data_IF_125605578853
#
_entry.id   IF_125605578853
#
_cell.length_a   1.000
_cell.length_b   1.000
_cell.length_c   1.000
_cell.angle_alpha   90.00
_cell.angle_beta   90.00
_cell.angle_gamma   90.00
#
_symmetry.space_group_name_H-M   'P 1'
#
loop_
_entity.id
_entity.type
_entity.pdbx_description
1 polymer ?
#
# COMPACT_ATOMS: atom_id res chain seq x y z
N UNK A 1 22.29 -17.87 1.59
CA UNK A 1 20.76 -18.06 0.87
C UNK A 1 20.32 -16.71 1.40
N UNK A 2 20.46 -15.25 0.69
CA UNK A 2 19.65 -14.05 1.60
C UNK A 2 17.97 -13.99 1.98
N UNK A 3 17.23 -13.82 3.27
CA UNK A 3 16.52 -14.45 3.60
C UNK A 3 15.24 -13.15 3.27
N UNK A 4 15.87 -12.52 1.65
CA UNK A 4 15.19 -11.64 1.07
C UNK A 4 13.85 -11.84 0.48
N UNK A 5 13.69 -13.58 0.11
CA UNK A 5 12.40 -13.84 -0.48
C UNK A 5 11.62 -13.93 0.71
N UNK A 6 11.50 -13.42 1.76
CA UNK A 6 10.51 -13.94 3.28
C UNK A 6 9.96 -12.75 2.90
N UNK A 7 10.48 -11.53 2.94
CA UNK A 7 9.86 -10.27 2.56
C UNK A 7 8.91 -10.06 1.44
N UNK A 8 8.81 -10.38 0.02
CA UNK A 8 8.06 -10.44 -0.97
C UNK A 8 7.37 -11.69 -1.01
N UNK A 9 6.21 -11.54 -1.43
CA UNK A 9 4.84 -12.84 -1.66
C UNK A 9 3.80 -12.11 -2.62
N UNK A 10 4.04 -12.37 -3.91
CA UNK A 10 3.33 -12.00 -5.10
C UNK A 10 2.13 -12.67 -4.88
N UNK A 11 1.18 -12.60 -5.05
CA UNK A 11 -0.95 -13.28 -5.36
C UNK A 11 -0.03 -14.10 -6.61
N UNK A 12 -0.46 -15.27 -5.89
CA UNK A 12 -0.63 -16.62 -7.08
C UNK A 12 0.99 -16.99 -7.99
N UNK A 13 1.97 -16.74 -7.18
CA UNK A 13 3.56 -17.04 -7.41
C UNK A 13 4.00 -16.48 -8.92
N UNK A 14 3.07 -15.35 -9.38
CA UNK A 14 3.84 -14.62 -10.22
C UNK A 14 5.23 -14.07 -9.83
N UNK A 15 6.19 -14.20 -11.00
CA UNK A 15 7.25 -13.77 -11.11
C UNK A 15 7.95 -12.52 -10.61
N UNK A 16 8.74 -11.92 -9.38
CA UNK A 16 8.81 -10.65 -9.19
C UNK A 16 9.99 -9.96 -9.60
N UNK A 17 9.23 -8.90 -10.22
CA UNK A 17 9.87 -7.43 -10.86
C UNK A 17 10.74 -6.79 -10.43
N UNK A 18 11.76 -6.64 -10.81
CA UNK A 18 13.51 -5.93 -10.47
C UNK A 18 13.06 -4.71 -9.35
N UNK A 19 11.93 -4.35 -9.44
CA UNK A 19 11.39 -3.19 -7.89
C UNK A 19 10.99 -4.11 -7.16
N UNK A 20 10.13 -5.05 -7.01
CA UNK A 20 9.98 -5.83 -6.04
C UNK A 20 10.96 -6.01 -4.82
N UNK A 21 12.15 -7.04 -5.95
CA UNK A 21 13.06 -7.30 -5.40
C UNK A 21 14.08 -6.10 -4.26
N UNK A 22 14.14 -5.06 -5.32
CA UNK A 22 14.84 -3.86 -4.46
C UNK A 22 13.99 -3.76 -3.13
N UNK A 23 12.91 -3.06 -3.48
CA UNK A 23 11.81 -2.83 -1.90
C UNK A 23 12.19 -4.26 -1.34
N UNK A 24 11.92 -5.12 -1.75
CA UNK A 24 12.27 -6.52 -0.62
C UNK A 24 13.67 -6.45 0.06
N UNK A 25 14.59 -6.40 -0.81
CA UNK A 25 15.99 -6.20 -0.14
C UNK A 25 15.88 -4.47 0.90
N UNK A 26 15.58 -3.51 -0.03
CA UNK A 26 15.64 -2.13 1.12
C UNK A 26 14.59 -2.50 2.34
N UNK A 27 13.90 -3.13 2.49
CA UNK A 27 12.97 -3.66 4.08
C UNK A 27 13.86 -4.71 4.67
N UNK A 28 14.62 -5.33 4.15
CA UNK A 28 15.03 -6.09 4.88
C UNK A 28 16.63 -5.86 5.69
N UNK A 29 17.49 -4.65 4.78
CA UNK A 29 18.86 -4.23 5.36
C UNK A 29 17.81 -3.18 6.42
N UNK A 30 16.75 -2.25 6.12
CA UNK A 30 16.29 -1.81 7.43
C UNK A 30 15.57 -2.55 8.70
N UNK A 31 15.29 -4.04 8.72
CA UNK A 31 15.01 -4.76 9.76
C UNK A 31 16.48 -4.88 10.09
N UNK A 32 17.44 -5.44 9.18
CA UNK A 32 18.87 -6.02 10.14
C UNK A 32 19.72 -4.79 10.58
N UNK A 33 19.12 -3.55 10.17
CA UNK A 33 19.90 -2.25 10.79
C UNK A 33 19.91 -2.01 12.35
N UNK A 34 20.86 -1.59 12.67
CA UNK A 34 21.17 -1.87 14.53
C UNK A 34 20.23 -1.07 14.96
N UNK A 35 20.18 0.40 14.21
CA UNK A 35 19.32 2.03 14.81
C UNK A 35 17.90 1.81 14.68
N UNK A 36 17.30 0.60 14.02
CA UNK A 36 15.93 0.60 13.89
C UNK A 36 14.70 -0.04 14.78
N UNK A 37 14.28 1.11 15.50
CA UNK A 37 13.63 0.89 16.77
C UNK A 37 12.17 -0.16 16.05
N UNK A 38 11.85 -0.20 14.77
CA UNK A 38 11.08 -1.00 14.44
C UNK A 38 11.04 -2.74 13.68
N UNK A 39 11.80 -2.58 14.34
CA UNK A 39 12.35 -4.52 13.65
C UNK A 39 11.44 -5.02 13.96
N UNK A 40 11.18 -5.16 15.68
CA UNK A 40 10.04 -6.38 16.00
C UNK A 40 8.89 -6.02 14.96
N UNK A 41 8.08 -4.84 14.95
CA UNK A 41 7.37 -4.94 13.93
C UNK A 41 7.13 -5.03 12.55
N UNK A 42 8.43 -4.99 11.88
CA UNK A 42 9.02 -5.30 10.66
C UNK A 42 9.17 -6.87 10.34
N UNK A 43 9.66 -7.50 11.16
CA UNK A 43 9.79 -9.08 10.79
C UNK A 43 8.66 -9.92 9.95
N UNK A 44 7.29 -9.58 10.47
CA UNK A 44 5.98 -10.25 10.14
C UNK A 44 5.62 -9.60 9.00
N UNK A 45 6.02 -8.16 8.70
CA UNK A 45 6.09 -7.59 7.67
C UNK A 45 6.28 -8.02 5.69
N UNK A 46 5.64 -8.43 5.11
CA UNK A 46 5.77 -8.15 3.52
C UNK A 46 5.26 -7.70 2.71
N UNK A 47 5.76 -7.90 1.40
CA UNK A 47 5.15 -6.77 0.21
C UNK A 47 4.62 -7.63 -0.39
N UNK A 48 3.65 -7.31 -1.15
CA UNK A 48 2.53 -8.27 -2.44
C UNK A 48 3.71 -7.79 -3.61
N UNK A 49 3.86 -6.61 -3.76
CA UNK A 49 4.46 -5.54 -4.97
C UNK A 49 5.01 -4.36 -4.93
N UNK A 50 5.84 -3.45 -5.36
CA UNK A 50 6.04 -1.99 -5.40
C UNK A 50 5.32 -1.72 -7.28
N UNK A 51 4.91 -0.19 -7.23
CA UNK A 51 4.52 -0.12 -8.91
C UNK A 51 5.30 1.51 -8.43
N UNK A 52 6.21 2.09 -9.88
CA UNK A 52 6.42 3.56 -9.63
C UNK A 52 5.16 4.10 -10.64
N UNK A 53 4.74 5.51 -10.49
CA UNK A 53 3.91 6.10 -10.65
C UNK A 53 4.42 7.52 -11.37
N UNK A 54 4.36 8.04 -12.11
CA UNK A 54 4.93 9.39 -13.04
C UNK A 54 3.78 9.99 -12.33
N UNK A 55 4.49 11.34 -11.49
CA UNK A 55 3.03 12.40 -10.85
C UNK A 55 3.67 13.73 -11.48
N UNK A 56 3.22 14.44 -11.48
CA UNK A 56 3.13 16.13 -12.02
C UNK A 56 4.54 16.56 -11.75
N UNK A 57 4.50 15.92 -10.29
CA UNK A 57 6.13 16.68 -9.65
C UNK A 57 7.51 15.94 -9.16
N UNK A 58 7.46 14.58 -10.36
CA UNK A 58 8.37 13.61 -10.25
C UNK A 58 7.77 12.21 -10.08
N UNK A 59 8.71 11.52 -9.62
CA UNK A 59 8.07 9.46 -9.81
C UNK A 59 7.92 9.36 -8.30
N UNK A 60 6.19 8.99 -7.73
CA UNK A 60 6.11 7.91 -6.93
C UNK A 60 6.12 6.68 -6.77
N UNK A 61 6.59 5.97 -5.46
CA UNK A 61 6.59 4.59 -5.67
C UNK A 61 5.23 4.26 -4.63
N UNK A 62 4.52 3.36 -5.35
CA UNK A 62 3.74 2.78 -4.77
C UNK A 62 4.10 1.55 -4.13
N UNK A 63 4.00 1.30 -2.86
CA UNK A 63 4.36 -0.36 -2.48
C UNK A 63 3.18 -0.54 -1.45
N UNK A 64 2.86 -2.05 -2.39
CA UNK A 64 1.68 -2.75 -1.60
C UNK A 64 1.61 -3.60 -1.00
N UNK A 65 1.19 -4.09 0.16
CA UNK A 65 1.23 -4.28 1.41
C UNK A 65 0.04 -5.59 1.74
N UNK A 66 -0.03 -6.65 1.62
CA UNK A 66 -1.22 -7.50 1.60
C UNK A 66 -2.42 -7.22 3.30
N UNK A 67 -3.12 -6.85 3.07
CA UNK A 67 -4.24 -6.51 3.81
C UNK A 67 -3.85 -6.85 4.97
N UNK A 68 -3.66 -8.34 5.70
CA UNK A 68 -3.36 -9.28 6.73
C UNK A 68 -2.50 -8.43 7.76
N UNK A 69 -1.50 -7.61 6.96
CA UNK A 69 -0.24 -7.39 7.78
C UNK A 69 -0.61 -5.98 7.81
N UNK A 70 -1.36 -5.42 7.71
CA UNK A 70 -1.73 -3.75 6.96
C UNK A 70 -1.65 -2.77 8.59
N UNK A 71 -2.75 -3.76 8.92
CA UNK A 71 -2.50 -2.92 10.68
C UNK A 71 -0.96 -2.66 11.50
N UNK A 72 -0.27 -3.65 11.11
CA UNK A 72 0.86 -3.59 11.77
C UNK A 72 1.76 -2.22 10.96
N UNK A 73 1.45 -2.23 9.87
CA UNK A 73 1.87 -1.78 8.55
C UNK A 73 1.65 0.11 9.11
N UNK A 74 0.59 0.43 9.35
CA UNK A 74 -0.32 1.84 10.05
C UNK A 74 0.28 2.22 11.16
N UNK A 75 0.41 1.10 12.03
CA UNK A 75 1.14 1.81 13.03
C UNK A 75 2.47 2.17 13.44
N UNK A 76 3.89 1.92 12.07
CA UNK A 76 4.67 2.16 11.89
C UNK A 76 5.23 3.25 10.86
N UNK A 77 4.33 3.40 10.19
CA UNK A 77 3.55 4.09 8.34
C UNK A 77 4.42 4.77 8.60
N UNK A 78 4.58 6.06 9.47
CA UNK A 78 5.40 7.45 9.15
C UNK A 78 6.95 7.22 9.41
N UNK A 79 7.61 6.37 10.13
CA UNK A 79 8.67 6.32 9.68
C UNK A 79 9.39 4.92 9.11
N UNK A 80 8.81 4.15 8.41
CA UNK A 80 8.89 3.12 7.61
C UNK A 80 9.09 4.06 5.84
N UNK A 81 7.79 5.29 6.00
CA UNK A 81 7.92 5.81 5.02
C UNK A 81 9.40 6.96 4.90
N UNK A 82 9.89 7.43 6.23
CA UNK A 82 11.10 8.05 6.05
C UNK A 82 12.15 7.10 5.54
N UNK A 83 12.37 6.15 6.48
CA UNK A 83 13.31 5.39 6.35
C UNK A 83 13.31 4.44 4.37
N UNK A 84 12.37 4.51 4.23
CA UNK A 84 12.25 4.02 2.79
C UNK A 84 12.55 5.32 1.52
N UNK A 85 12.17 6.26 2.02
CA UNK A 85 13.10 7.38 1.17
C UNK A 85 14.03 8.16 1.38
N UNK A 86 14.96 7.92 2.21
CA UNK A 86 16.70 7.95 2.55
C UNK A 86 16.98 6.99 1.54
N UNK A 87 15.99 5.21 1.28
CA UNK A 87 16.73 4.35 0.15
C UNK A 87 16.70 5.11 -1.32
N UNK A 88 15.32 5.05 -1.61
CA UNK A 88 14.91 6.01 -2.72
C UNK A 88 15.05 6.96 -2.77
N UNK A 89 16.35 8.05 -2.98
CA UNK A 89 16.52 9.47 -2.81
C UNK A 89 15.62 9.70 -5.05
N UNK A 90 14.74 10.87 -4.57
CA UNK A 90 14.43 11.52 -5.60
C UNK A 90 12.64 10.70 -5.59
N UNK A 91 12.64 10.04 -5.16
CA UNK A 91 10.76 8.93 -5.23
C UNK A 91 10.26 9.24 -4.01
N UNK A 92 9.41 9.90 -4.09
CA UNK A 92 8.37 9.51 -2.62
C UNK A 92 7.20 8.21 -2.57
N UNK A 93 7.43 7.84 -1.65
CA UNK A 93 6.98 6.20 -1.36
C UNK A 93 5.82 6.41 -0.73
N UNK A 94 4.69 5.91 -1.20
CA UNK A 94 3.62 5.80 -0.98
C UNK A 94 3.27 4.30 -0.30
N UNK A 95 2.51 3.70 1.22
CA UNK A 95 2.38 2.56 1.10
C UNK A 95 0.56 2.59 1.28
N UNK A 96 0.18 1.10 0.17
CA UNK A 96 -1.57 1.00 0.40
C UNK A 96 -1.43 -0.18 0.35
N UNK A 97 -2.60 -0.89 1.36
CA UNK A 97 -3.11 -2.01 1.37
C UNK A 97 -3.31 -2.77 -0.02
N UNK A 98 -3.41 -3.86 -0.63
CA UNK A 98 -4.25 -4.93 -0.75
C UNK A 98 -5.73 -5.43 -0.97
N UNK A 99 -6.74 -4.44 -1.27
CA UNK A 99 -8.17 -5.19 -0.78
C UNK A 99 -8.73 -5.67 -1.73
N UNK A 100 -9.75 -6.32 -1.71
CA UNK A 100 -10.36 -7.41 -2.99
C UNK A 100 -12.01 -6.12 -2.95
N UNK A 101 -11.93 -6.05 -4.05
CA UNK A 101 -13.21 -5.55 -4.49
C UNK A 101 -14.26 -7.15 -4.99
N UNK A 102 -15.48 -6.96 -4.22
CA UNK A 102 -16.33 -7.36 -5.19
C UNK A 102 -17.64 -6.96 -5.83
N UNK A 103 -17.90 -7.46 -6.97
CA UNK A 103 -18.31 -7.28 -8.39
C UNK A 103 -20.16 -6.96 -7.60
N UNK A 104 -21.05 -6.54 -8.10
CA UNK A 104 -21.93 -6.54 -7.43
C UNK A 104 -22.90 -7.56 -8.09
N UNK A 105 -22.29 -8.63 -9.02
CA UNK A 105 -22.89 -9.66 -9.38
C UNK A 105 -22.06 -10.78 -8.24
N UNK A 106 -22.04 -10.63 -6.83
CA UNK A 106 -21.20 -11.33 -6.44
C UNK A 106 -21.61 -12.93 -6.10
N UNK A 107 -23.29 -12.86 -6.04
CA UNK A 107 -23.44 -13.93 -5.81
C UNK A 107 -23.09 -14.94 -6.79
N UNK A 108 -22.86 -14.97 -8.02
CA UNK A 108 -21.97 -15.91 -8.93
C UNK A 108 -21.03 -16.92 -7.95
N UNK A 109 -20.06 -15.95 -7.35
CA UNK A 109 -19.06 -16.37 -6.56
C UNK A 109 -19.65 -17.33 -5.27
N UNK A 110 -20.52 -17.51 -4.99
CA UNK A 110 -21.44 -18.67 -4.22
C UNK A 110 -21.59 -17.46 -2.71
N UNK A 111 -21.25 -16.33 -2.69
CA UNK A 111 -21.36 -15.31 -1.77
C UNK A 111 -22.81 -14.87 -1.28
N UNK A 112 -23.52 -15.37 -0.18
CA UNK A 112 -25.33 -14.96 0.53
C UNK A 112 -25.22 -13.59 0.15
N UNK A 113 -23.62 -13.01 1.17
CA UNK A 113 -24.23 -11.18 1.44
C UNK A 113 -22.67 -10.98 1.25
N UNK A 114 -22.55 -9.91 -0.01
CA UNK A 114 -21.66 -8.85 0.11
C UNK A 114 -21.21 -8.13 1.38
N UNK A 115 -19.75 -8.55 1.96
CA UNK A 115 -19.53 -7.40 2.79
C UNK A 115 -19.40 -6.07 2.48
N UNK A 116 -19.56 -5.22 2.93
CA UNK A 116 -19.37 -3.62 2.99
C UNK A 116 -18.22 -3.02 2.59
N UNK A 117 -17.05 -3.87 3.49
CA UNK A 117 -16.17 -3.72 3.02
C UNK A 117 -14.89 -3.92 2.19
N UNK A 118 -15.71 -4.67 0.98
CA UNK A 118 -15.29 -4.80 -0.38
C UNK A 118 -16.34 -4.36 -1.54
N UNK A 119 -16.67 -3.25 -1.12
CA UNK A 119 -17.80 -2.37 -2.32
C UNK A 119 -16.18 -1.21 -2.84
N UNK A 120 -16.88 -1.26 -4.11
CA UNK A 120 -15.83 -0.36 -4.68
C UNK A 120 -15.71 0.78 -4.09
N UNK A 121 -16.62 1.62 -3.70
CA UNK A 121 -16.89 2.75 -2.59
C UNK A 121 -15.95 2.82 -1.71
N UNK A 122 -16.22 1.97 -0.38
CA UNK A 122 -15.67 1.63 0.30
C UNK A 122 -14.06 1.23 0.65
N UNK A 123 -13.78 0.72 -0.52
CA UNK A 123 -12.45 0.02 -0.86
C UNK A 123 -11.56 1.36 -1.56
N UNK A 124 -12.01 2.41 -2.19
CA UNK A 124 -11.53 3.55 -3.16
C UNK A 124 -11.07 4.49 -1.62
N UNK A 125 -12.46 4.61 -0.67
CA UNK A 125 -11.99 5.80 0.05
C UNK A 125 -11.03 5.23 1.22
N UNK A 126 -10.85 3.78 1.87
CA UNK A 126 -9.90 3.20 2.09
C UNK A 126 -8.47 3.02 1.48
N UNK A 127 -8.48 3.64 0.30
CA UNK A 127 -7.52 3.43 -0.25
C UNK A 127 -6.69 5.02 -0.17
N UNK A 128 -7.76 6.41 -0.40
CA UNK A 128 -7.57 7.47 -0.30
C UNK A 128 -6.74 7.26 1.26
N UNK A 129 -7.46 7.06 2.45
CA UNK A 129 -6.90 7.11 3.90
C UNK A 129 -5.76 6.27 3.91
N UNK A 130 -5.31 5.68 3.02
CA UNK A 130 -3.85 4.73 2.89
C UNK A 130 -2.79 5.74 2.49
N UNK A 131 -3.05 6.42 1.44
CA UNK A 131 -2.51 7.29 0.73
C UNK A 131 -1.96 8.64 1.47
N UNK A 132 -2.74 9.10 2.31
CA UNK A 132 -2.53 10.26 2.91
C UNK A 132 -1.80 10.02 4.38
N UNK A 133 -1.82 8.64 5.06
CA UNK A 133 -1.12 8.61 5.74
C UNK A 133 0.51 9.18 6.01
N UNK A 134 0.81 9.65 7.16
CA UNK A 134 0.32 9.20 8.64
C UNK A 134 -0.92 10.36 8.81
N UNK A 135 -1.39 11.09 7.97
CA UNK A 135 -2.05 12.43 8.51
C UNK A 135 -3.68 11.82 8.24
N UNK A 136 -4.42 12.29 8.74
CA UNK A 136 -6.12 11.73 8.57
C UNK A 136 -7.13 12.95 7.96
N UNK A 137 -7.58 12.53 6.96
CA UNK A 137 -8.89 12.97 6.01
C UNK A 137 -9.68 14.04 7.16
N UNK A 138 -9.57 14.81 7.37
CA UNK A 138 -10.67 15.34 8.63
C UNK A 138 -12.44 15.93 7.28
N UNK A 139 -12.44 15.93 6.74
CA UNK A 139 -13.46 16.36 5.55
C UNK A 139 -13.41 16.17 4.33
N UNK A 140 -14.43 15.77 3.43
CA UNK A 140 -14.45 15.08 2.04
C UNK A 140 -15.54 15.87 1.71
N UNK A 141 -15.47 16.85 0.27
CA UNK A 141 -16.39 17.05 -0.19
C UNK A 141 -16.17 16.87 -1.84
N UNK A 142 -17.73 16.65 -2.48
CA UNK A 142 -17.59 16.38 -3.67
C UNK A 142 -18.09 17.75 -4.35
N UNK A 143 -17.49 18.51 -5.52
CA UNK A 143 -18.21 19.48 -5.86
C UNK A 143 -18.44 19.13 -7.50
N UNK A 144 -19.73 19.13 -8.00
CA UNK A 144 -20.33 18.74 -9.02
C UNK A 144 -20.42 20.35 -9.55
N UNK A 145 -19.51 20.30 -10.57
CA UNK A 145 -19.66 21.68 -12.18
C UNK A 145 -20.97 21.25 -12.95
N UNK A 146 -21.33 22.87 -13.50
CA UNK A 146 -22.28 22.76 -14.45
C UNK A 146 -22.16 21.13 -15.93
N UNK A 147 -21.33 20.90 -16.21
CA UNK A 147 -20.62 19.98 -17.11
C UNK A 147 -20.49 19.01 -17.12
N UNK A 148 -21.08 18.54 -15.29
CA UNK A 148 -21.44 17.54 -15.08
C UNK A 148 -20.06 16.75 -14.49
N UNK A 149 -18.81 17.57 -14.57
CA UNK A 149 -17.50 17.04 -13.85
C UNK A 149 -17.75 17.17 -12.61
N UNK A 150 -16.84 15.88 -11.83
CA UNK A 150 -16.94 15.72 -10.74
C UNK A 150 -15.60 15.67 -9.60
N UNK A 151 -15.23 16.97 -9.00
CA UNK A 151 -13.93 16.94 -8.20
C UNK A 151 -14.04 16.71 -6.99
N UNK A 152 -13.52 16.01 -6.46
CA UNK A 152 -13.06 15.64 -4.68
C UNK A 152 -12.18 16.45 -4.28
N UNK A 153 -12.51 16.89 -3.41
CA UNK A 153 -11.28 18.09 -2.30
C UNK A 153 -11.71 17.57 -1.12
#
# INVERSE_FOLDING_TARGET
MLNTRKKLVKDKGAAPTELDQEVAKALFDIEVSPSCDIKADLKDVYISGAKDVEVKHGVAMVVHFPFRVWKTVKKIQGRLIRELEKKFTRKHVVLVANRTILDKNFRRKGLKVRPRSRTLTAVHESILDDLVGPTEIVGKRTRISVDGSKLLK
#
